data_IF_065169855109
#
_entry.id   IF_065169855109
#
_cell.length_a   1.000
_cell.length_b   1.000
_cell.length_c   1.000
_cell.angle_alpha   90.00
_cell.angle_beta   90.00
_cell.angle_gamma   90.00
#
_symmetry.space_group_name_H-M   'P 1'
#
loop_
_entity.id
_entity.type
_entity.pdbx_description
1 polymer ?
#
# COMPACT_ATOMS: atom_id res chain seq x y z
N UNK A 1 -36.90 -16.82 -19.30
CA UNK A 1 -36.24 -16.14 -18.01
C UNK A 1 -36.84 -14.89 -17.71
N UNK A 2 -37.74 -15.20 -16.28
CA UNK A 2 -38.68 -14.59 -15.60
C UNK A 2 -37.87 -13.43 -14.61
N UNK A 3 -37.44 -12.47 -15.36
CA UNK A 3 -36.47 -11.11 -14.49
C UNK A 3 -37.36 -11.03 -13.24
N UNK A 4 -37.43 -11.24 -12.22
CA UNK A 4 -38.11 -10.93 -10.71
C UNK A 4 -37.46 -9.58 -10.50
N UNK A 5 -38.14 -9.05 -9.82
CA UNK A 5 -38.07 -7.24 -9.20
C UNK A 5 -36.54 -7.68 -8.28
N UNK A 6 -36.77 -8.77 -7.66
CA UNK A 6 -35.52 -9.22 -6.12
C UNK A 6 -34.87 -9.54 -7.56
N UNK A 7 -33.94 -9.94 -8.35
CA UNK A 7 -33.04 -10.46 -8.94
C UNK A 7 -32.39 -9.00 -9.59
N UNK A 8 -33.23 -7.98 -10.30
CA UNK A 8 -32.68 -6.35 -10.58
C UNK A 8 -32.50 -5.89 -9.62
N UNK A 9 -32.92 -5.71 -7.91
CA UNK A 9 -31.71 -5.34 -6.97
C UNK A 9 -30.81 -6.13 -6.59
N UNK A 10 -30.75 -7.76 -6.57
CA UNK A 10 -29.24 -8.44 -6.64
C UNK A 10 -28.29 -7.55 -7.23
N UNK A 11 -28.58 -7.75 -9.09
CA UNK A 11 -28.02 -6.96 -9.46
C UNK A 11 -27.11 -5.47 -9.28
N UNK A 12 -28.11 -4.92 -9.25
CA UNK A 12 -27.94 -3.46 -8.94
C UNK A 12 -26.47 -3.01 -7.49
N UNK A 13 -26.68 -4.00 -6.60
CA UNK A 13 -26.44 -4.10 -5.42
C UNK A 13 -24.90 -4.75 -6.06
N UNK A 14 -24.82 -6.00 -6.59
CA UNK A 14 -23.53 -6.39 -6.94
C UNK A 14 -22.97 -5.15 -8.00
N UNK A 15 -23.47 -4.65 -8.89
CA UNK A 15 -22.55 -3.31 -9.66
C UNK A 15 -22.36 -2.35 -8.68
N UNK A 16 -23.20 -1.82 -7.63
CA UNK A 16 -22.85 -0.66 -6.49
C UNK A 16 -21.51 -0.86 -5.66
N UNK A 17 -21.54 -2.40 -5.65
CA UNK A 17 -20.13 -2.94 -4.30
C UNK A 17 -19.31 -2.94 -5.01
N UNK A 18 -19.53 -3.74 -6.45
CA UNK A 18 -17.95 -3.45 -7.27
C UNK A 18 -17.11 -2.42 -7.69
N UNK A 19 -18.46 -1.43 -8.13
CA UNK A 19 -17.81 0.48 -8.31
C UNK A 19 -17.28 0.67 -7.01
N UNK A 20 -17.43 0.49 -6.29
CA UNK A 20 -17.14 0.69 -4.41
C UNK A 20 -15.87 -0.03 -4.37
N UNK A 21 -15.61 -1.17 -4.88
CA UNK A 21 -14.54 -1.44 -4.55
C UNK A 21 -13.31 -0.89 -5.39
N UNK A 22 -13.79 -0.95 -6.85
CA UNK A 22 -12.70 -0.31 -7.34
C UNK A 22 -12.62 1.22 -7.45
N UNK A 23 -13.23 1.81 -6.96
CA UNK A 23 -12.89 3.40 -6.19
C UNK A 23 -11.99 3.44 -4.87
N UNK A 24 -12.25 2.25 -4.35
CA UNK A 24 -11.24 2.27 -3.10
C UNK A 24 -10.24 1.94 -3.39
N UNK A 25 -9.71 0.94 -4.47
CA UNK A 25 -8.56 0.34 -4.56
C UNK A 25 -7.88 1.50 -5.33
N UNK A 26 -8.27 2.54 -5.86
CA UNK A 26 -7.70 3.40 -6.56
C UNK A 26 -7.83 4.80 -5.53
N UNK A 27 -8.32 4.97 -4.49
CA UNK A 27 -8.42 5.65 -3.30
C UNK A 27 -6.88 6.00 -2.32
N UNK A 28 -6.60 6.84 -2.23
CA UNK A 28 -5.93 7.29 -0.67
C UNK A 28 -6.19 6.38 0.27
N UNK A 29 -7.09 5.97 0.66
CA UNK A 29 -7.13 5.60 1.51
C UNK A 29 -6.92 3.40 1.83
N UNK A 30 -7.87 2.69 0.10
CA UNK A 30 -7.00 1.96 -0.80
C UNK A 30 -5.53 1.69 -0.46
N UNK A 31 -4.84 3.02 -1.29
CA UNK A 31 -3.19 3.09 -1.14
C UNK A 31 -2.39 2.45 0.63
N UNK A 32 -3.05 3.45 1.29
CA UNK A 32 -2.53 2.93 2.22
C UNK A 32 -3.09 1.63 3.41
N UNK A 33 -4.00 1.51 3.51
CA UNK A 33 -4.65 -0.08 3.49
C UNK A 33 -3.56 -1.07 3.16
N UNK A 34 -3.47 -0.69 1.67
CA UNK A 34 -2.58 -1.96 1.19
C UNK A 34 -1.30 -2.06 1.40
N UNK A 35 -0.53 -0.98 1.32
CA UNK A 35 0.86 -0.32 1.90
C UNK A 35 0.84 -0.84 3.97
N UNK A 36 -0.43 -0.83 4.37
CA UNK A 36 -0.29 -1.22 5.65
C UNK A 36 0.17 -2.88 5.35
N UNK A 37 -0.90 -3.82 4.54
CA UNK A 37 -1.05 -5.05 5.28
C UNK A 37 0.32 -5.45 4.12
N UNK A 38 1.16 -5.12 3.14
CA UNK A 38 1.74 -5.49 2.60
C UNK A 38 3.38 -5.00 3.80
N UNK A 39 3.54 -4.35 4.28
CA UNK A 39 4.56 -3.97 5.65
C UNK A 39 4.03 -5.19 6.94
N UNK A 40 2.98 -5.59 7.11
CA UNK A 40 2.29 -6.72 7.68
C UNK A 40 3.03 -8.10 7.14
N UNK A 41 2.98 -8.37 6.00
CA UNK A 41 3.19 -9.20 5.58
C UNK A 41 4.61 -9.43 5.36
N UNK A 42 5.66 -7.97 4.95
CA UNK A 42 6.99 -8.25 5.22
C UNK A 42 7.72 -8.43 6.93
N UNK A 43 6.68 -8.07 7.40
CA UNK A 43 7.21 -8.23 9.09
C UNK A 43 7.25 -9.73 9.26
N UNK A 44 6.05 -10.40 9.06
CA UNK A 44 5.38 -11.96 8.96
C UNK A 44 7.17 -12.76 8.52
N UNK A 45 6.73 -12.25 6.70
CA UNK A 45 7.94 -13.08 6.19
C UNK A 45 9.31 -12.98 6.60
N UNK A 46 9.71 -11.93 7.29
CA UNK A 46 11.13 -11.70 7.58
C UNK A 46 11.81 -11.82 6.07
N UNK A 47 11.11 -10.62 5.06
CA UNK A 47 11.62 -10.38 3.90
C UNK A 47 12.26 -9.08 3.78
N UNK A 48 13.55 -9.18 2.94
CA UNK A 48 14.20 -7.66 3.08
C UNK A 48 13.97 -6.29 2.50
N UNK A 49 14.00 -5.41 3.65
CA UNK A 49 13.27 -3.98 2.61
C UNK A 49 14.43 -4.09 1.84
N UNK A 50 13.77 -3.57 0.52
CA UNK A 50 14.78 -2.72 -0.28
C UNK A 50 14.55 -1.58 0.06
N UNK A 51 15.29 -0.10 -0.62
CA UNK A 51 15.14 1.03 -0.69
C UNK A 51 13.86 1.75 -1.92
N UNK A 52 14.12 0.74 -2.91
CA UNK A 52 12.31 1.41 -3.89
C UNK A 52 10.79 0.90 -3.01
N UNK A 53 11.33 -0.61 -2.38
CA UNK A 53 9.86 -0.54 -1.27
C UNK A 53 9.69 0.47 0.07
N UNK A 54 10.71 0.87 0.30
CA UNK A 54 10.65 1.56 1.61
C UNK A 54 9.88 2.99 0.82
N UNK A 55 10.18 4.02 -0.09
CA UNK A 55 9.79 4.86 -1.26
C UNK A 55 8.27 4.46 -1.30
N UNK A 56 8.08 3.20 -1.68
CA UNK A 56 7.11 3.09 -2.14
C UNK A 56 5.72 2.93 -0.98
N UNK A 57 6.36 2.62 0.57
CA UNK A 57 5.35 2.74 1.28
C UNK A 57 5.60 4.05 2.04
N UNK A 58 6.97 4.74 2.23
CA UNK A 58 6.70 6.13 2.68
C UNK A 58 5.84 7.47 1.51
N UNK A 59 5.89 7.31 0.56
CA UNK A 59 5.62 8.58 -0.70
C UNK A 59 3.76 8.45 -1.22
N UNK A 60 3.88 6.61 -1.71
CA UNK A 60 2.99 6.01 -2.31
C UNK A 60 1.68 6.12 -1.63
N UNK A 61 2.09 4.67 -0.38
CA UNK A 61 1.23 4.22 0.14
C UNK A 61 1.19 5.70 1.67
N UNK A 62 1.75 6.54 2.21
CA UNK A 62 1.69 7.60 2.92
C UNK A 62 1.94 7.01 4.08
N UNK A 63 2.66 5.76 4.23
CA UNK A 63 2.86 4.72 5.87
C UNK A 63 3.48 5.46 6.57
N UNK A 64 2.88 5.74 7.70
CA UNK A 64 3.74 7.02 8.77
C UNK A 64 4.98 6.74 9.31
N UNK A 65 5.67 5.26 9.17
CA UNK A 65 6.54 4.57 9.81
C UNK A 65 6.50 3.12 9.52
N UNK A 66 7.14 3.08 8.27
CA UNK A 66 7.55 1.83 7.51
C UNK A 66 9.09 1.53 7.79
N UNK A 67 9.03 0.03 7.69
CA UNK A 67 10.37 -0.51 8.35
C UNK A 67 11.88 -0.20 7.12
N UNK A 68 12.65 0.53 7.82
CA UNK A 68 13.93 0.74 7.29
C UNK A 68 14.57 -0.32 6.56
N UNK A 69 15.08 -0.09 5.26
CA UNK A 69 15.87 -0.88 4.98
C UNK A 69 17.40 -1.31 5.60
N UNK A 70 18.04 -2.06 6.01
CA UNK A 70 19.16 -1.99 7.10
C UNK A 70 20.52 -1.25 6.40
N UNK A 71 20.34 -0.89 5.01
CA UNK A 71 21.43 -0.14 4.87
C UNK A 71 21.11 1.58 5.02
N UNK A 72 20.07 1.95 5.01
CA UNK A 72 19.60 3.34 5.27
C UNK A 72 19.47 3.25 6.93
N UNK A 73 19.39 2.16 7.67
CA UNK A 73 18.95 2.38 9.37
C UNK A 73 20.62 2.31 9.39
N UNK A 74 21.82 2.07 8.58
CA UNK A 74 23.05 2.58 9.31
C UNK A 74 23.69 2.46 7.99
N UNK A 75 23.77 3.92 7.38
CA UNK A 75 24.13 4.42 6.30
C UNK A 75 25.69 3.82 6.72
N UNK A 76 26.27 3.42 6.09
CA UNK A 76 28.38 2.98 5.94
C UNK A 76 28.83 3.54 4.76
N UNK A 77 27.43 3.95 3.36
CA UNK A 77 28.42 4.30 2.71
C UNK A 77 28.04 6.00 2.34
N UNK A 78 28.52 6.96 1.53
CA UNK A 78 28.24 8.14 1.14
C UNK A 78 27.62 8.14 0.27
N UNK A 79 26.61 7.46 -0.21
CA UNK A 79 26.16 7.74 -0.89
C UNK A 79 24.64 7.41 -0.42
N UNK A 80 24.60 6.34 0.62
CA UNK A 80 23.07 6.40 1.36
C UNK A 80 22.90 7.60 2.65
N UNK A 81 24.19 8.07 3.00
CA UNK A 81 24.20 9.14 3.81
C UNK A 81 23.41 10.24 3.23
N UNK A 82 23.91 10.41 2.10
CA UNK A 82 23.73 11.70 1.07
C UNK A 82 22.04 11.20 0.88
N UNK A 83 21.52 10.05 0.67
CA UNK A 83 19.86 9.98 0.57
C UNK A 83 19.25 9.80 1.43
N UNK A 84 20.52 9.46 3.20
CA UNK A 84 19.13 9.78 4.06
C UNK A 84 18.90 11.43 4.61
N UNK A 85 19.71 12.38 3.85
CA UNK A 85 20.03 13.87 4.40
C UNK A 85 19.16 14.53 3.02
N UNK A 86 18.90 14.15 2.21
CA UNK A 86 18.59 14.59 1.39
C UNK A 86 16.70 14.03 1.29
N UNK A 87 16.43 13.15 1.97
CA UNK A 87 15.40 12.92 2.19
C UNK A 87 14.75 13.10 3.90
N UNK A 88 15.38 13.63 4.25
CA UNK A 88 14.78 13.61 6.00
C UNK A 88 14.58 11.97 6.68
N UNK A 89 15.40 10.86 6.35
CA UNK A 89 14.83 10.14 7.10
C UNK A 89 15.91 9.45 7.80
#
# INVERSE_FOLDING_TARGET
MIITVDTVYQILIYICTYLLGMAFAGSFLGRAWMGNVDVFLHKTLKMEVTVGKYFYWKYFCNVKDPPKPKHLAQPKNLADQLVCKFLDL
#
